data_IF_164368338251
#
_entry.id   IF_164368338251
#
_cell.length_a   1.000
_cell.length_b   1.000
_cell.length_c   1.000
_cell.angle_alpha   90.00
_cell.angle_beta   90.00
_cell.angle_gamma   90.00
#
_symmetry.space_group_name_H-M   'P 1'
#
loop_
_entity.id
_entity.type
_entity.pdbx_description
1 polymer ?
#
# COMPACT_ATOMS: atom_id res chain seq x y z
N UNK A 1 28.88 -36.28 -24.63
CA UNK A 1 27.60 -35.00 -24.39
C UNK A 1 27.39 -33.89 -24.63
N UNK A 2 26.93 -33.75 -25.60
CA UNK A 2 26.70 -32.27 -26.26
C UNK A 2 25.61 -31.64 -25.41
N UNK A 3 26.46 -30.65 -24.10
CA UNK A 3 25.65 -29.74 -23.60
C UNK A 3 24.69 -28.88 -24.24
N UNK A 4 23.67 -28.62 -24.11
CA UNK A 4 22.23 -28.04 -24.77
C UNK A 4 22.87 -26.15 -24.20
N UNK A 5 23.30 -25.74 -24.88
CA UNK A 5 23.28 -24.05 -24.93
C UNK A 5 21.80 -23.85 -25.24
N UNK A 6 21.36 -23.07 -23.87
CA UNK A 6 20.01 -22.45 -23.44
C UNK A 6 20.56 -20.86 -24.47
N UNK A 7 20.47 -20.69 -25.46
CA UNK A 7 20.57 -19.18 -25.82
C UNK A 7 19.00 -18.35 -25.20
N UNK A 8 19.48 -17.38 -24.62
CA UNK A 8 18.73 -16.49 -23.95
C UNK A 8 18.48 -15.15 -24.47
N UNK A 9 17.57 -15.03 -25.33
CA UNK A 9 17.16 -14.27 -26.31
C UNK A 9 16.34 -12.96 -25.30
N UNK A 10 17.26 -11.80 -25.79
CA UNK A 10 16.85 -10.45 -24.93
C UNK A 10 16.10 -9.44 -26.36
N UNK A 11 14.88 -8.57 -25.54
CA UNK A 11 14.57 -7.79 -25.79
C UNK A 11 15.13 -6.25 -25.71
N UNK A 12 16.05 -5.37 -26.82
CA UNK A 12 16.44 -4.30 -26.63
C UNK A 12 15.87 -3.12 -26.95
N UNK A 13 15.74 -1.97 -25.82
CA UNK A 13 15.16 -0.92 -26.74
C UNK A 13 15.52 0.43 -25.66
N UNK A 14 15.13 1.53 -25.85
CA UNK A 14 14.59 3.02 -25.86
C UNK A 14 13.17 3.44 -25.25
N UNK A 15 13.27 4.11 -24.17
CA UNK A 15 12.08 4.51 -23.77
C UNK A 15 12.22 6.08 -23.74
N UNK A 16 11.44 6.58 -24.42
CA UNK A 16 11.80 8.57 -24.85
C UNK A 16 10.48 8.97 -24.22
N UNK A 17 11.07 10.28 -23.89
CA UNK A 17 9.53 10.93 -23.90
C UNK A 17 8.67 11.59 -25.40
N UNK A 18 7.82 11.38 -25.33
CA UNK A 18 6.64 11.37 -26.46
C UNK A 18 6.64 13.16 -27.01
N UNK A 19 7.27 14.37 -26.01
CA UNK A 19 6.97 15.82 -27.06
C UNK A 19 8.63 15.92 -27.06
N UNK A 20 9.62 15.52 -25.98
CA UNK A 20 10.40 16.20 -26.15
C UNK A 20 11.53 15.68 -26.96
N UNK A 21 10.73 13.68 -27.00
CA UNK A 21 12.07 12.89 -27.74
C UNK A 21 13.58 12.20 -26.68
N UNK A 22 13.22 13.02 -25.63
CA UNK A 22 14.24 12.50 -24.34
C UNK A 22 14.11 11.03 -24.35
N UNK A 23 15.14 10.85 -23.26
CA UNK A 23 15.21 9.83 -22.83
C UNK A 23 14.80 9.51 -21.84
N UNK A 24 13.59 8.62 -21.24
CA UNK A 24 13.36 8.59 -19.58
C UNK A 24 14.41 7.31 -18.80
N UNK A 25 14.56 7.85 -17.76
CA UNK A 25 15.26 7.19 -16.92
C UNK A 25 14.62 6.54 -16.37
N UNK A 26 15.13 5.15 -15.44
CA UNK A 26 14.47 4.64 -14.42
C UNK A 26 12.92 3.95 -14.69
N UNK A 27 13.09 4.17 -15.76
CA UNK A 27 11.20 3.32 -16.51
C UNK A 27 11.43 1.71 -15.87
N UNK A 28 9.80 1.58 -15.46
CA UNK A 28 9.99 0.39 -15.28
C UNK A 28 9.22 -0.59 -15.76
N UNK A 29 9.56 -1.72 -15.95
CA UNK A 29 9.27 -2.64 -17.40
C UNK A 29 9.34 -4.09 -16.98
N UNK A 30 7.97 -4.14 -17.11
CA UNK A 30 7.71 -5.81 -16.62
C UNK A 30 6.81 -6.63 -17.57
N UNK A 31 6.58 -7.87 -17.61
CA UNK A 31 5.66 -8.48 -18.01
C UNK A 31 4.20 -8.40 -17.89
N UNK A 32 3.23 -7.96 -18.90
CA UNK A 32 2.26 -7.99 -18.04
C UNK A 32 1.53 -9.57 -17.46
N UNK A 33 1.84 -10.59 -17.30
CA UNK A 33 1.50 -11.69 -17.26
C UNK A 33 2.79 -12.19 -16.10
N UNK A 34 3.76 -12.07 -15.69
CA UNK A 34 4.72 -12.56 -15.01
C UNK A 34 5.28 -11.53 -13.58
N UNK A 35 6.30 -12.48 -13.23
CA UNK A 35 6.63 -11.45 -11.97
C UNK A 35 8.19 -11.04 -12.40
N UNK A 36 8.37 -11.04 -13.78
CA UNK A 36 10.04 -10.53 -13.93
C UNK A 36 9.75 -10.04 -15.07
N UNK A 37 10.79 -8.75 -14.79
CA UNK A 37 10.79 -6.99 -15.02
C UNK A 37 12.15 -6.97 -15.26
N UNK A 38 12.17 -5.30 -15.28
CA UNK A 38 13.55 -4.40 -15.16
C UNK A 38 13.14 -3.14 -15.09
N UNK A 39 14.37 -2.26 -15.60
CA UNK A 39 14.24 -0.76 -15.32
C UNK A 39 15.42 -0.49 -16.40
N UNK A 40 14.74 1.21 -17.70
CA UNK A 40 15.65 1.64 -17.98
C UNK A 40 17.19 2.37 -17.38
N UNK A 41 17.92 2.48 -18.13
CA UNK A 41 18.95 3.12 -17.47
C UNK A 41 18.90 4.55 -17.58
N UNK A 42 19.95 5.68 -17.55
CA UNK A 42 20.34 6.54 -17.03
C UNK A 42 19.81 7.83 -18.22
N UNK A 43 20.13 6.51 -19.78
CA UNK A 43 19.44 7.78 -21.04
C UNK A 43 18.36 6.90 -21.45
N UNK A 44 17.55 6.12 -20.67
CA UNK A 44 16.33 5.23 -21.47
C UNK A 44 16.82 4.00 -22.13
N UNK A 45 17.39 3.52 -22.06
CA UNK A 45 18.05 2.14 -23.03
C UNK A 45 17.79 1.14 -22.00
N UNK A 46 17.03 -0.26 -22.01
CA UNK A 46 16.48 -1.23 -21.75
C UNK A 46 17.20 -2.53 -22.20
N UNK A 47 17.22 -3.61 -21.96
CA UNK A 47 17.43 -4.92 -21.87
C UNK A 47 16.52 -5.93 -21.06
N UNK A 48 15.69 -6.45 -21.34
CA UNK A 48 14.53 -7.34 -21.17
C UNK A 48 15.15 -8.87 -21.35
N UNK A 49 15.16 -9.90 -20.38
CA UNK A 49 15.08 -11.54 -21.06
C UNK A 49 13.84 -11.41 -21.73
N UNK A 50 13.97 -11.96 -22.65
CA UNK A 50 12.72 -12.17 -23.80
C UNK A 50 11.88 -13.90 -23.22
N UNK A 51 10.63 -14.07 -22.78
CA UNK A 51 10.20 -15.32 -22.32
C UNK A 51 9.13 -15.65 -22.95
N UNK A 52 9.61 -16.26 -23.67
CA UNK A 52 8.62 -16.33 -25.23
C UNK A 52 7.00 -16.82 -24.87
N UNK A 53 6.74 -17.58 -23.25
CA UNK A 53 5.38 -17.23 -23.06
C UNK A 53 4.52 -16.19 -23.17
N UNK A 54 5.20 -15.19 -22.63
CA UNK A 54 4.62 -13.64 -22.00
C UNK A 54 4.72 -12.95 -23.71
N UNK A 55 3.57 -12.02 -23.93
CA UNK A 55 3.42 -11.03 -25.06
C UNK A 55 3.20 -10.09 -24.90
N UNK A 56 3.59 -9.28 -23.70
CA UNK A 56 3.08 -7.63 -23.47
C UNK A 56 4.01 -7.45 -22.25
N UNK A 57 4.86 -6.46 -22.89
CA UNK A 57 4.99 -5.42 -21.85
C UNK A 57 4.73 -4.27 -21.60
N UNK A 58 4.74 -3.91 -19.83
CA UNK A 58 4.14 -3.00 -19.26
C UNK A 58 5.20 -1.23 -18.77
N UNK A 59 4.98 -0.55 -19.35
CA UNK A 59 6.25 0.60 -19.16
C UNK A 59 5.90 1.34 -18.24
N UNK A 60 6.04 1.81 -17.22
CA UNK A 60 5.86 2.78 -16.39
C UNK A 60 6.83 3.71 -15.50
N UNK A 61 6.61 5.26 -15.51
CA UNK A 61 7.65 6.30 -14.74
C UNK A 61 6.64 7.15 -14.31
N UNK A 62 7.04 7.47 -13.10
CA UNK A 62 6.52 9.18 -12.41
C UNK A 62 6.57 9.71 -13.36
N UNK A 63 5.30 10.07 -13.46
CA UNK A 63 4.27 11.90 -14.31
C UNK A 63 4.58 11.45 -15.64
N UNK A 64 4.07 9.89 -16.03
CA UNK A 64 3.99 9.50 -17.03
C UNK A 64 2.75 8.52 -17.44
N UNK A 65 2.14 8.08 -18.56
CA UNK A 65 0.90 7.40 -18.73
C UNK A 65 1.90 5.72 -18.85
N UNK A 66 1.18 4.79 -18.29
CA UNK A 66 1.65 3.85 -18.26
C UNK A 66 1.18 3.33 -19.57
N UNK A 67 2.26 2.56 -20.74
CA UNK A 67 2.21 2.16 -21.96
C UNK A 67 2.20 0.17 -21.97
N UNK A 68 1.50 -0.11 -22.24
CA UNK A 68 1.24 -1.46 -22.95
C UNK A 68 1.87 -1.86 -24.35
N UNK A 69 2.86 -2.89 -24.75
CA UNK A 69 3.23 -2.62 -26.31
C UNK A 69 3.69 -4.46 -26.37
N UNK A 70 3.02 -4.91 -27.28
CA UNK A 70 3.18 -6.07 -27.55
C UNK A 70 4.21 -6.84 -28.59
N UNK A 71 5.40 -7.38 -28.27
CA UNK A 71 6.58 -8.31 -28.51
C UNK A 71 6.34 -9.36 -29.47
N UNK A 72 5.41 -9.53 -29.69
CA UNK A 72 5.31 -10.97 -30.96
C UNK A 72 6.61 -10.57 -32.19
N UNK A 73 6.84 -9.41 -32.22
CA UNK A 73 7.05 -9.39 -33.86
C UNK A 73 8.51 -8.68 -33.98
N UNK A 74 8.93 -8.78 -33.13
CA UNK A 74 10.28 -8.04 -32.56
C UNK A 74 12.00 -8.91 -32.61
N UNK A 75 11.93 -9.71 -33.39
CA UNK A 75 13.04 -10.29 -33.67
C UNK A 75 14.50 -8.95 -34.37
N UNK A 76 15.36 -9.15 -33.84
CA UNK A 76 16.23 -7.87 -33.92
C UNK A 76 15.71 -6.77 -34.12
N UNK A 77 15.09 -5.82 -34.18
CA UNK A 77 14.97 -4.67 -33.88
C UNK A 77 15.07 -3.52 -32.41
N UNK A 78 15.60 -2.95 -32.08
CA UNK A 78 15.93 -1.94 -31.08
C UNK A 78 14.31 -1.36 -30.63
N UNK A 79 13.76 -1.94 -30.35
CA UNK A 79 12.08 -1.16 -30.05
C UNK A 79 12.52 0.15 -29.14
N UNK A 80 11.88 1.25 -29.99
CA UNK A 80 11.05 2.43 -29.49
C UNK A 80 9.74 2.41 -28.75
N UNK A 81 9.98 3.15 -27.65
CA UNK A 81 9.13 2.69 -26.65
C UNK A 81 8.90 5.00 -26.80
N UNK A 82 7.25 5.38 -27.01
CA UNK A 82 7.32 6.45 -26.55
C UNK A 82 5.88 6.62 -25.18
N UNK A 83 6.40 7.46 -24.44
CA UNK A 83 5.35 7.89 -23.09
C UNK A 83 5.44 9.07 -23.33
N UNK A 84 3.71 9.16 -22.31
CA UNK A 84 3.39 10.49 -23.10
C UNK A 84 3.27 10.90 -21.40
N UNK A 85 3.52 12.26 -21.33
CA UNK A 85 3.62 12.80 -20.43
C UNK A 85 2.59 12.72 -19.42
N UNK A 86 1.81 12.27 -18.10
CA UNK A 86 0.39 12.49 -17.57
C UNK A 86 0.60 13.68 -16.89
N UNK A 87 -0.74 14.29 -17.38
CA UNK A 87 -1.12 16.22 -17.08
C UNK A 87 -2.07 15.45 -15.87
N UNK A 88 -1.77 14.72 -14.89
CA UNK A 88 -2.38 15.15 -13.79
C UNK A 88 -3.93 14.31 -13.64
N UNK A 89 -3.90 13.57 -14.35
CA UNK A 89 -5.52 11.94 -14.26
C UNK A 89 -4.88 11.05 -14.14
N UNK A 90 -4.89 10.57 -12.94
CA UNK A 90 -4.68 9.40 -12.32
C UNK A 90 -5.94 8.36 -12.80
N UNK A 91 -6.07 7.78 -13.74
CA UNK A 91 -6.83 6.62 -14.28
C UNK A 91 -5.96 5.25 -14.15
N UNK A 92 -5.34 4.98 -13.34
CA UNK A 92 -4.89 3.53 -13.29
C UNK A 92 -6.67 2.37 -12.57
N UNK A 93 -6.33 1.89 -14.05
CA UNK A 93 -6.97 0.16 -14.05
C UNK A 93 -7.12 -0.32 -14.83
N UNK A 94 -6.15 -0.61 -15.96
CA UNK A 94 -6.41 -1.61 -16.53
C UNK A 94 -6.02 -2.90 -16.53
N UNK A 95 -7.12 -3.46 -16.04
CA UNK A 95 -7.30 -4.94 -15.07
C UNK A 95 -7.82 -5.54 -16.81
N UNK A 96 -6.60 -6.27 -17.46
CA UNK A 96 -7.57 -6.82 -19.47
C UNK A 96 -7.61 -8.41 -18.89
N UNK A 97 -8.39 -8.61 -18.04
CA UNK A 97 -9.48 -9.86 -17.80
C UNK A 97 -10.10 -9.85 -18.92
N UNK A 98 -9.99 -10.20 -20.34
CA UNK A 98 -10.71 -10.34 -20.77
C UNK A 98 -11.86 -11.67 -20.42
N UNK A 99 -13.03 -10.65 -20.10
CA UNK A 99 -14.47 -11.32 -20.38
C UNK A 99 -14.88 -12.28 -18.38
N UNK A 100 -15.13 -11.34 -17.61
CA UNK A 100 -15.94 -11.64 -16.78
C UNK A 100 -16.46 -11.03 -16.15
N UNK A 101 -17.93 -10.30 -15.84
CA UNK A 101 -18.28 -9.61 -14.79
C UNK A 101 -18.76 -10.37 -13.90
N UNK A 102 -18.83 -10.24 -12.91
CA UNK A 102 -18.95 -10.95 -11.21
C UNK A 102 -18.90 -10.54 -10.64
N UNK A 103 -19.65 -9.52 -9.89
CA UNK A 103 -19.70 -9.09 -8.86
C UNK A 103 -18.86 -8.37 -8.05
N UNK A 104 -18.70 -7.16 -7.55
CA UNK A 104 -17.71 -6.38 -7.02
C UNK A 104 -16.74 -6.91 -5.76
N UNK A 105 -15.84 -7.27 -5.54
CA UNK A 105 -14.79 -7.71 -4.45
C UNK A 105 -14.98 -7.91 -3.34
N UNK A 106 -15.58 -6.23 -3.03
CA UNK A 106 -15.64 -5.46 -1.73
C UNK A 106 -16.97 -6.18 -1.47
N UNK A 107 -17.54 -6.74 -2.08
CA UNK A 107 -18.85 -7.67 -1.61
C UNK A 107 -18.96 -8.68 -1.13
N UNK A 108 -17.56 -9.77 -1.64
CA UNK A 108 -17.20 -10.82 -0.96
C UNK A 108 -16.40 -10.68 -0.08
N UNK A 109 -15.88 -9.70 0.53
CA UNK A 109 -15.26 -9.36 1.52
C UNK A 109 -15.94 -8.68 2.74
N UNK A 110 -17.12 -7.90 2.48
CA UNK A 110 -18.18 -7.89 3.49
C UNK A 110 -18.73 -8.80 3.69
N UNK A 111 -19.34 -9.77 2.92
CA UNK A 111 -20.05 -11.04 3.19
C UNK A 111 -19.29 -11.96 4.02
N UNK A 112 -18.28 -12.31 4.00
CA UNK A 112 -16.98 -13.02 4.89
C UNK A 112 -17.01 -11.87 5.99
N UNK A 113 -16.90 -10.39 6.07
CA UNK A 113 -16.41 -10.14 7.64
C UNK A 113 -17.80 -10.28 8.57
N UNK A 114 -19.61 -10.25 7.41
CA UNK A 114 -20.58 -10.26 8.26
C UNK A 114 -20.45 -12.28 8.92
N UNK A 115 -19.80 -13.02 7.87
CA UNK A 115 -20.01 -14.10 8.37
C UNK A 115 -19.31 -14.86 9.34
N UNK A 116 -18.18 -13.48 10.10
CA UNK A 116 -17.20 -13.99 10.76
C UNK A 116 -17.69 -12.62 11.88
N UNK A 117 -18.44 -12.59 11.60
CA UNK A 117 -18.71 -11.41 13.15
C UNK A 117 -18.42 -11.78 14.35
N UNK A 118 -19.27 -12.87 14.91
CA UNK A 118 -18.76 -13.49 16.24
C UNK A 118 -17.05 -13.41 16.81
N UNK A 119 -16.31 -13.70 15.51
CA UNK A 119 -14.88 -14.12 15.67
C UNK A 119 -13.96 -13.02 15.69
N UNK A 120 -14.00 -11.99 14.97
CA UNK A 120 -14.10 -10.49 14.92
C UNK A 120 -14.45 -9.79 15.56
N UNK A 121 -14.86 -10.15 16.76
CA UNK A 121 -15.23 -9.49 18.27
C UNK A 121 -14.23 -8.91 19.15
N UNK A 122 -13.42 -7.40 19.33
CA UNK A 122 -12.81 -7.17 19.72
C UNK A 122 -12.24 -7.60 21.49
N UNK A 123 -13.28 -7.83 21.65
CA UNK A 123 -13.63 -8.95 23.33
C UNK A 123 -12.25 -10.32 23.41
N UNK A 124 -12.42 -10.65 21.71
CA UNK A 124 -11.72 -12.09 22.29
C UNK A 124 -10.17 -12.05 21.38
N UNK A 125 -9.42 -10.92 21.05
CA UNK A 125 -8.40 -10.57 21.00
C UNK A 125 -7.30 -10.33 22.32
N UNK A 126 -6.58 -11.12 22.89
CA UNK A 126 -6.10 -11.35 24.09
C UNK A 126 -4.58 -10.24 24.20
N UNK A 127 -4.25 -9.98 23.11
CA UNK A 127 -3.53 -8.68 23.53
C UNK A 127 -3.24 -7.28 23.50
N UNK A 128 -4.81 -6.82 23.39
CA UNK A 128 -5.52 -5.64 23.82
C UNK A 128 -5.76 -5.72 25.37
N UNK A 129 -4.63 -4.91 25.99
CA UNK A 129 -5.22 -4.62 27.42
C UNK A 129 -4.84 -3.07 27.64
N UNK A 130 -5.71 -2.45 28.01
CA UNK A 130 -5.79 -1.03 28.43
C UNK A 130 -5.85 -1.20 29.84
N UNK A 131 -4.97 0.01 30.73
CA UNK A 131 -5.55 0.13 31.82
C UNK A 131 -5.93 1.29 31.91
N UNK A 132 -7.48 1.18 32.05
CA UNK A 132 -8.33 2.34 32.56
C UNK A 132 -8.08 3.00 34.08
N UNK A 133 -7.65 4.10 33.73
CA UNK A 133 -7.31 4.81 35.22
C UNK A 133 -8.45 5.79 34.99
N UNK A 134 -9.49 5.20 35.96
CA UNK A 134 -10.36 6.59 36.28
C UNK A 134 -9.98 7.18 37.05
N UNK A 135 -10.51 8.60 37.71
CA UNK A 135 -9.71 9.83 38.45
C UNK A 135 -11.18 10.35 38.35
N UNK A 136 -11.60 9.88 39.40
CA UNK A 136 -12.81 10.52 40.19
C UNK A 136 -12.57 11.27 40.98
N UNK A 137 -12.87 13.12 41.27
CA UNK A 137 -12.85 14.01 42.01
C UNK A 137 -14.01 14.39 42.73
N UNK A 138 -13.92 14.86 44.46
CA UNK A 138 -15.01 15.06 44.76
C UNK A 138 -14.68 16.57 45.45
N UNK A 139 -15.48 17.24 45.42
CA UNK A 139 -15.53 18.68 45.76
C UNK A 139 -16.36 18.62 47.06
N UNK A 140 -15.25 19.49 48.53
CA UNK A 140 -16.45 19.93 49.63
C UNK A 140 -16.01 21.37 50.12
N UNK A 141 -17.17 21.73 50.54
CA UNK A 141 -16.77 23.27 51.22
C UNK A 141 -16.70 22.66 52.74
N UNK A 142 -15.70 23.62 53.28
CA UNK A 142 -15.52 23.29 54.56
C UNK A 142 -15.23 22.22 55.30
N UNK A 143 -14.22 21.26 54.72
CA UNK A 143 -14.48 20.06 55.47
C UNK A 143 -13.87 19.71 56.81
N UNK A 144 -13.42 20.95 57.60
CA UNK A 144 -12.33 20.95 58.65
C UNK A 144 -13.64 20.58 59.62
N UNK A 145 -14.92 20.86 59.79
CA UNK A 145 -16.30 20.41 60.08
C UNK A 145 -16.74 19.50 60.74
N UNK A 146 -16.52 18.82 59.29
CA UNK A 146 -17.07 17.69 59.01
C UNK A 146 -16.51 16.04 59.19
N UNK A 147 -15.33 16.37 59.39
CA UNK A 147 -13.72 15.32 58.97
C UNK A 147 -14.26 14.17 61.00
N UNK A 148 -14.36 15.35 61.89
CA UNK A 148 -14.90 14.82 62.76
C UNK A 148 -16.15 14.38 63.30
N UNK A 149 -16.65 14.01 62.19
CA UNK A 149 -17.79 13.32 62.57
C UNK A 149 -18.06 12.04 61.01
N UNK A 150 -17.17 12.09 60.78
CA UNK A 150 -17.23 10.56 59.76
C UNK A 150 -16.47 9.42 60.28
N UNK A 151 -17.34 8.21 59.65
CA UNK A 151 -16.85 7.09 60.19
C UNK A 151 -15.16 6.73 59.67
N UNK A 152 -14.37 6.01 61.07
CA UNK A 152 -13.64 5.74 60.66
C UNK A 152 -12.56 5.18 59.29
N UNK A 153 -13.46 3.85 58.50
CA UNK A 153 -13.01 3.61 57.53
C UNK A 153 -13.12 4.74 55.98
N UNK A 154 -14.03 5.75 56.45
CA UNK A 154 -13.44 6.68 54.78
C UNK A 154 -13.05 7.92 55.37
N UNK A 155 -11.83 7.80 56.75
CA UNK A 155 -11.03 8.56 56.92
C UNK A 155 -9.61 9.15 55.78
N UNK A 156 -9.51 7.96 54.74
CA UNK A 156 -8.72 8.29 53.77
C UNK A 156 -9.02 9.53 52.87
N UNK A 157 -10.74 9.59 52.62
CA UNK A 157 -10.67 10.80 51.78
C UNK A 157 -10.01 12.03 52.27
N UNK A 158 -10.05 12.27 53.61
CA UNK A 158 -9.52 13.54 54.26
C UNK A 158 -7.57 13.08 54.33
N UNK A 159 -7.42 12.10 53.76
CA UNK A 159 -5.64 12.64 53.78
C UNK A 159 -5.15 12.54 53.08
N UNK A 160 -5.34 13.53 51.77
CA UNK A 160 -4.47 14.07 50.54
C UNK A 160 -5.30 15.17 50.08
N UNK A 161 -5.62 15.78 51.14
CA UNK A 161 -6.52 17.23 50.52
C UNK A 161 -5.23 17.92 49.99
N UNK A 162 -5.46 18.36 48.55
CA UNK A 162 -4.91 19.21 48.09
C UNK A 162 -5.54 20.59 48.15
N UNK A 163 -4.46 21.15 49.23
CA UNK A 163 -4.83 22.49 49.53
C UNK A 163 -4.38 23.71 48.52
N UNK A 164 -5.68 23.89 47.52
CA UNK A 164 -5.27 25.07 46.86
C UNK A 164 -4.75 26.39 47.22
N UNK A 165 -3.81 26.64 47.98
CA UNK A 165 -3.47 28.00 48.05
C UNK A 165 -2.99 28.41 47.11
N UNK A 166 -4.12 29.18 46.53
CA UNK A 166 -3.61 29.80 45.52
C UNK A 166 -3.43 31.59 46.76
N UNK A 167 -2.04 31.76 46.56
CA UNK A 167 -1.37 33.35 46.77
C UNK A 167 -1.93 34.79 46.07
#
# INVERSE_FOLDING_TARGET
>A
MGGKVIAQDFIRGKVIDAQTGKGISRVSINWLDGDSGGSSDTLGFFKILDIKKYRQLVFGAVGYERRTVDVRRLQDSMLTVHLIASNNTLEEVVVNRKNKKTKDPAIALIEQVIAHRPQNHYIRIPEIRFDEYEKTQFGFVNPEDKAKKFPKPFRFLFENIDSTAFR
#
